data_IF_741814913403
#
_entry.id   IF_741814913403
#
_cell.length_a   1.000
_cell.length_b   1.000
_cell.length_c   1.000
_cell.angle_alpha   90.00
_cell.angle_beta   90.00
_cell.angle_gamma   90.00
#
_symmetry.space_group_name_H-M   'P 1'
#
loop_
_entity.id
_entity.type
_entity.pdbx_description
1 polymer ?
#
# COMPACT_ATOMS: atom_id res chain seq x y z
N UNK A 1 1.39 -26.43 1.88
CA UNK A 1 0.40 -25.65 0.19
C UNK A 1 -0.80 -26.42 0.63
N UNK A 2 -0.86 -27.48 1.11
CA UNK A 2 -2.36 -28.32 0.74
C UNK A 2 -3.33 -27.61 1.11
N UNK A 3 -3.75 -26.72 2.55
CA UNK A 3 -4.65 -25.82 2.83
C UNK A 3 -5.08 -24.87 1.55
N UNK A 4 -4.00 -24.47 0.86
CA UNK A 4 -3.91 -23.73 -0.08
C UNK A 4 -4.68 -24.34 -1.30
N UNK A 5 -4.51 -25.55 -1.59
CA UNK A 5 -5.00 -26.33 -2.80
C UNK A 5 -6.61 -27.03 -2.56
N UNK A 6 -6.86 -27.08 -1.36
CA UNK A 6 -8.27 -27.52 -1.04
C UNK A 6 -8.67 -26.15 -0.65
N UNK A 7 -8.41 -24.90 -0.66
CA UNK A 7 -9.29 -23.48 -1.25
C UNK A 7 -9.53 -23.51 -2.43
N UNK A 8 -8.46 -24.60 -3.37
CA UNK A 8 -8.82 -24.10 -4.53
C UNK A 8 -7.88 -22.73 -4.99
N UNK A 9 -6.88 -22.33 -4.45
CA UNK A 9 -6.12 -21.37 -4.24
C UNK A 9 -4.48 -21.99 -4.85
N UNK A 10 -3.93 -21.17 -6.40
CA UNK A 10 -2.60 -22.04 -6.11
C UNK A 10 -1.71 -20.37 -6.55
N UNK A 11 -1.12 -20.13 -5.09
CA UNK A 11 -0.13 -19.23 -5.55
C UNK A 11 1.12 -19.27 -5.88
N UNK A 12 1.53 -18.41 -7.05
CA UNK A 12 2.49 -18.15 -7.82
C UNK A 12 3.70 -17.15 -7.91
N UNK A 13 4.54 -17.67 -7.26
CA UNK A 13 6.01 -16.37 -7.20
C UNK A 13 7.21 -16.28 -8.14
N UNK A 14 7.09 -14.91 -8.43
CA UNK A 14 7.75 -14.31 -10.00
C UNK A 14 9.11 -14.52 -9.51
N UNK A 15 10.30 -14.87 -10.75
CA UNK A 15 11.40 -14.87 -10.74
C UNK A 15 11.89 -14.38 -12.04
N UNK A 16 13.14 -13.33 -11.78
CA UNK A 16 13.52 -12.91 -13.04
C UNK A 16 15.27 -13.32 -13.06
N UNK A 17 15.77 -13.08 -14.32
CA UNK A 17 16.99 -13.35 -13.90
C UNK A 17 17.97 -12.51 -12.83
N UNK A 18 17.26 -11.35 -12.14
CA UNK A 18 17.96 -11.05 -10.61
C UNK A 18 17.14 -11.64 -9.83
N UNK A 19 16.66 -12.17 -10.12
CA UNK A 19 16.44 -12.90 -8.63
C UNK A 19 14.82 -12.81 -8.52
N UNK A 20 14.07 -13.19 -7.16
CA UNK A 20 13.12 -13.28 -6.98
C UNK A 20 12.46 -11.89 -6.83
N UNK A 21 10.92 -11.79 -6.87
CA UNK A 21 9.74 -10.51 -7.28
C UNK A 21 9.09 -10.04 -5.87
N UNK A 22 8.70 -9.43 -5.06
CA UNK A 22 7.81 -9.42 -3.99
C UNK A 22 6.63 -9.64 -4.56
N UNK A 23 5.87 -9.81 -6.38
CA UNK A 23 5.38 -10.34 -6.74
C UNK A 23 4.37 -11.38 -6.80
N UNK A 24 2.89 -11.55 -6.93
CA UNK A 24 2.60 -13.13 -6.66
C UNK A 24 1.33 -13.02 -7.82
N UNK A 25 0.92 -14.31 -8.20
CA UNK A 25 -0.08 -14.13 -8.60
C UNK A 25 -0.85 -15.71 -8.38
N UNK A 26 -2.06 -15.38 -8.43
CA UNK A 26 -3.34 -16.34 -7.37
C UNK A 26 -4.14 -16.57 -8.89
N UNK A 27 -3.65 -18.20 -9.19
CA UNK A 27 -4.43 -18.80 -10.18
C UNK A 27 -5.84 -20.03 -9.67
N UNK A 28 -7.17 -19.90 -9.57
CA UNK A 28 -8.04 -20.00 -9.11
C UNK A 28 -9.14 -20.51 -10.13
N UNK A 29 -9.89 -21.04 -10.01
CA UNK A 29 -11.34 -21.27 -10.89
C UNK A 29 -12.27 -20.49 -10.61
N UNK A 30 -13.02 -20.18 -11.48
CA UNK A 30 -14.44 -19.40 -11.69
C UNK A 30 -14.96 -19.33 -13.43
N UNK A 31 -15.55 -20.85 -13.42
CA UNK A 31 -16.63 -21.17 -14.66
C UNK A 31 -15.71 -21.87 -15.75
N UNK A 32 -14.04 -21.40 -15.12
CA UNK A 32 -12.72 -21.33 -16.26
C UNK A 32 -11.41 -21.41 -15.43
N UNK A 33 -10.07 -21.96 -15.65
CA UNK A 33 -9.32 -21.50 -15.13
C UNK A 33 -8.51 -19.76 -15.26
N UNK A 34 -8.48 -19.17 -13.81
CA UNK A 34 -7.94 -17.90 -14.10
C UNK A 34 -6.96 -17.64 -13.39
N UNK A 35 -6.03 -16.67 -13.64
CA UNK A 35 -5.08 -16.15 -13.16
C UNK A 35 -4.82 -14.49 -12.85
N UNK A 36 -5.12 -14.34 -11.75
CA UNK A 36 -5.25 -12.74 -11.17
C UNK A 36 -3.42 -12.85 -11.10
N UNK A 37 -3.24 -11.84 -11.00
CA UNK A 37 -1.38 -10.99 -10.77
C UNK A 37 -1.76 -9.92 -9.90
N UNK A 38 -0.91 -9.73 -9.15
CA UNK A 38 -1.56 -8.79 -7.72
C UNK A 38 0.06 -8.23 -7.51
N UNK A 39 -0.38 -6.46 -7.81
CA UNK A 39 1.32 -5.60 -7.93
C UNK A 39 2.10 -6.09 -8.76
N UNK A 40 1.94 -6.79 -9.71
CA UNK A 40 2.69 -7.43 -10.65
C UNK A 40 3.51 -6.37 -12.02
N UNK A 41 4.89 -6.54 -12.29
CA UNK A 41 5.33 -6.36 -13.87
C UNK A 41 4.60 -7.04 -15.35
N UNK A 42 4.19 -6.34 -16.04
CA UNK A 42 3.85 -7.29 -17.47
C UNK A 42 4.86 -7.74 -18.08
N UNK A 43 4.01 -9.24 -18.27
CA UNK A 43 5.28 -10.35 -18.20
C UNK A 43 5.12 -10.49 -20.62
N UNK A 44 5.69 -10.40 -20.96
CA UNK A 44 5.87 -10.71 -22.53
C UNK A 44 5.58 -12.10 -22.60
N UNK A 45 5.87 -12.66 -21.54
CA UNK A 45 5.86 -14.36 -21.93
C UNK A 45 4.10 -15.28 -21.51
N UNK A 46 3.75 -14.35 -20.07
CA UNK A 46 2.31 -14.85 -19.76
C UNK A 46 2.00 -13.56 -19.04
N UNK A 47 0.60 -13.31 -20.08
CA UNK A 47 -0.44 -12.39 -19.77
C UNK A 47 -1.35 -13.19 -18.88
N UNK A 48 -1.60 -12.96 -17.23
CA UNK A 48 -2.66 -12.66 -16.44
C UNK A 48 -3.94 -12.41 -16.89
N UNK A 49 -5.29 -12.78 -16.69
CA UNK A 49 -6.45 -12.25 -16.82
C UNK A 49 -6.71 -11.02 -16.81
N UNK A 50 -5.61 -10.74 -15.33
CA UNK A 50 -5.94 -9.33 -14.70
C UNK A 50 -4.48 -8.88 -13.88
N UNK A 51 -4.52 -7.40 -14.19
CA UNK A 51 -3.52 -6.98 -13.19
C UNK A 51 -4.09 -6.25 -12.39
N UNK A 52 -3.40 -6.81 -10.88
CA UNK A 52 -4.52 -5.97 -9.69
C UNK A 52 -3.49 -5.22 -9.30
N UNK A 53 -3.88 -4.02 -9.14
CA UNK A 53 -2.83 -2.79 -8.79
C UNK A 53 -3.85 -2.42 -7.40
N UNK A 54 -2.80 -2.32 -6.14
CA UNK A 54 -3.63 -2.43 -5.15
C UNK A 54 -3.34 -0.98 -4.87
N UNK A 55 -2.70 -0.14 -5.34
CA UNK A 55 -1.99 1.57 -4.95
C UNK A 55 -1.18 1.95 -5.89
N UNK A 56 -0.22 2.55 -5.94
CA UNK A 56 0.47 3.15 -6.85
C UNK A 56 2.29 3.22 -6.02
N UNK A 57 2.37 2.65 -5.19
CA UNK A 57 3.30 2.92 -4.79
C UNK A 57 4.51 1.92 -5.80
N UNK A 58 5.56 2.77 -6.11
CA UNK A 58 6.42 1.97 -7.23
C UNK A 58 6.99 0.34 -6.94
N UNK A 59 6.73 -0.10 -5.61
CA UNK A 59 7.52 -1.33 -4.88
C UNK A 59 6.36 -2.36 -4.94
N UNK A 60 4.95 -1.92 -5.54
CA UNK A 60 3.73 -2.38 -5.79
C UNK A 60 3.01 -2.69 -7.08
N UNK A 61 4.14 -1.94 -7.71
CA UNK A 61 3.39 -2.23 -9.32
C UNK A 61 4.72 -2.46 -10.59
N UNK A 62 4.67 -2.98 -10.97
CA UNK A 62 5.43 -2.64 -12.31
C UNK A 62 4.95 -1.49 -13.66
N UNK A 63 5.99 -0.43 -13.75
CA UNK A 63 5.47 0.44 -14.41
C UNK A 63 4.87 -0.20 -15.80
N UNK A 64 5.37 -1.25 -16.40
CA UNK A 64 4.26 -1.57 -17.72
C UNK A 64 2.69 -2.31 -16.74
N UNK A 65 2.44 -2.66 -16.10
CA UNK A 65 1.41 -2.61 -15.82
C UNK A 65 -0.07 -2.23 -15.65
N UNK A 66 0.79 -1.02 -15.44
CA UNK A 66 -0.41 0.28 -15.67
C UNK A 66 -0.64 0.60 -17.83
N UNK A 67 0.08 0.04 -18.11
CA UNK A 67 -0.31 0.18 -19.91
C UNK A 67 -0.97 -1.33 -20.63
N UNK A 68 -1.14 -2.28 -19.63
CA UNK A 68 -1.68 -3.19 -20.07
C UNK A 68 -3.29 -3.16 -19.67
N UNK A 69 -4.04 -3.13 -21.07
CA UNK A 69 -5.50 -3.07 -21.07
C UNK A 69 -6.67 -4.24 -19.95
N UNK A 70 -5.73 -5.39 -19.73
CA UNK A 70 -5.91 -6.54 -18.37
C UNK A 70 -5.59 -5.46 -17.32
N UNK A 71 -5.22 -4.20 -17.06
CA UNK A 71 -4.56 -3.92 -15.61
C UNK A 71 -6.24 -3.42 -14.96
N UNK A 72 -6.13 -3.48 -13.93
CA UNK A 72 -7.26 -2.92 -12.86
C UNK A 72 -7.13 -2.26 -11.69
N UNK A 73 -7.55 -1.04 -11.51
CA UNK A 73 -7.26 -0.30 -10.30
C UNK A 73 -8.43 0.47 -9.99
N UNK A 74 -8.17 1.54 -8.67
CA UNK A 74 -9.43 2.20 -8.31
C UNK A 74 -9.10 3.77 -9.61
N UNK A 75 -9.74 4.57 -9.96
CA UNK A 75 -9.86 5.94 -10.18
C UNK A 75 -8.32 6.64 -9.75
N UNK A 76 -8.72 7.03 -8.72
CA UNK A 76 -7.47 7.34 -8.03
C UNK A 76 -5.83 6.93 -7.84
N UNK A 77 -5.91 5.61 -8.15
CA UNK A 77 -4.56 4.99 -7.73
C UNK A 77 -4.10 5.01 -9.77
N UNK A 78 -5.28 5.55 -10.55
CA UNK A 78 -4.85 5.54 -12.38
C UNK A 78 -4.48 6.92 -12.29
N UNK A 79 -5.06 7.95 -11.68
CA UNK A 79 -4.56 9.45 -11.70
C UNK A 79 -3.08 9.21 -11.35
N UNK A 80 -2.96 8.70 -9.91
CA UNK A 80 -1.58 9.15 -9.50
C UNK A 80 -0.61 7.96 -10.21
N UNK A 81 -0.79 7.32 -10.59
CA UNK A 81 0.12 6.38 -11.86
C UNK A 81 0.54 7.53 -13.01
N UNK A 82 -0.56 8.35 -13.38
CA UNK A 82 -0.68 8.95 -14.49
C UNK A 82 -0.12 10.57 -14.04
N UNK A 83 0.08 10.52 -13.43
CA UNK A 83 1.34 12.28 -12.18
C UNK A 83 2.26 11.62 -12.14
N UNK A 84 2.66 10.44 -11.77
CA UNK A 84 4.00 9.40 -11.24
C UNK A 84 4.59 9.93 -12.97
N UNK A 85 4.29 9.26 -13.74
CA UNK A 85 4.84 8.66 -15.02
C UNK A 85 4.56 9.46 -16.37
N UNK A 86 3.52 10.26 -16.19
CA UNK A 86 3.45 11.20 -17.32
C UNK A 86 2.65 10.22 -18.44
N UNK A 87 1.87 9.17 -18.26
CA UNK A 87 1.76 8.30 -19.19
C UNK A 87 0.15 7.86 -19.21
N UNK A 88 -1.02 8.22 -19.82
CA UNK A 88 -1.98 7.43 -19.57
C UNK A 88 -2.01 6.01 -18.71
N UNK A 89 -3.05 5.93 -18.10
CA UNK A 89 -3.66 4.60 -17.86
C UNK A 89 -4.64 3.49 -18.59
N UNK A 90 -3.85 2.91 -19.38
CA UNK A 90 -4.82 1.76 -20.17
C UNK A 90 -5.56 0.82 -20.35
N UNK A 91 -5.80 0.33 -18.82
CA UNK A 91 -6.83 -0.60 -17.68
C UNK A 91 -8.16 0.02 -17.80
N UNK A 92 -8.34 -0.73 -17.04
CA UNK A 92 -9.93 -0.53 -16.46
C UNK A 92 -10.05 0.07 -14.93
N UNK A 93 -11.19 1.26 -14.71
CA UNK A 93 -11.10 1.62 -13.38
C UNK A 93 -12.15 1.56 -12.46
N UNK A 94 -12.25 1.72 -11.40
CA UNK A 94 -13.28 1.78 -10.73
C UNK A 94 -13.21 2.75 -9.20
N UNK A 95 -14.97 2.96 -8.53
CA UNK A 95 -14.96 3.75 -7.71
C UNK A 95 -14.11 2.22 -6.46
N UNK A 96 -13.49 2.88 -5.31
CA UNK A 96 -13.90 1.85 -3.99
C UNK A 96 -14.93 1.52 -3.30
N UNK A 97 -15.09 0.84 -3.32
CA UNK A 97 -16.45 0.22 -2.93
C UNK A 97 -17.38 -0.21 -3.88
N UNK A 98 -17.10 -0.25 -4.98
CA UNK A 98 -17.94 -0.67 -6.37
C UNK A 98 -17.84 -2.39 -6.43
N UNK A 99 -18.47 -3.31 -6.84
CA UNK A 99 -18.04 -4.75 -7.36
C UNK A 99 -17.82 -4.23 -8.43
N UNK A 100 -17.13 -4.94 -9.26
CA UNK A 100 -16.40 -4.78 -10.81
C UNK A 100 -16.55 -6.38 -11.07
N UNK A 101 -16.75 -6.74 -12.23
CA UNK A 101 -16.41 -7.92 -13.40
C UNK A 101 -15.51 -7.77 -13.77
N UNK A 102 -14.40 -8.86 -13.41
CA UNK A 102 -13.30 -9.37 -14.13
C UNK A 102 -12.94 -10.46 -14.80
N UNK A 103 -13.11 -10.80 -16.13
CA UNK A 103 -13.11 -11.73 -16.39
C UNK A 103 -14.49 -12.70 -16.19
N UNK A 104 -15.01 -12.33 -16.13
CA UNK A 104 -16.44 -13.16 -15.57
C UNK A 104 -16.46 -13.60 -14.30
N UNK A 105 -15.58 -12.55 -13.54
CA UNK A 105 -15.32 -12.71 -11.63
C UNK A 105 -16.14 -11.71 -11.25
N UNK A 106 -17.09 -11.25 -10.26
CA UNK A 106 -17.25 -10.22 -9.16
C UNK A 106 -16.41 -9.61 -7.95
N UNK A 107 -15.86 -8.87 -9.19
CA UNK A 107 -14.61 -8.78 -7.34
C UNK A 107 -14.88 -7.52 -6.69
N UNK A 108 -15.18 -7.46 -5.23
CA UNK A 108 -15.41 -6.41 -4.33
C UNK A 108 -14.23 -5.16 -4.00
N UNK A 109 -14.05 -4.36 -4.07
CA UNK A 109 -12.87 -3.47 -3.16
C UNK A 109 -13.10 -2.67 -2.38
N UNK A 110 -12.54 -2.95 -1.43
CA UNK A 110 -12.37 -2.33 0.11
C UNK A 110 -11.43 -1.29 -0.01
N UNK A 111 -11.51 0.20 0.99
CA UNK A 111 -10.25 0.83 1.12
C UNK A 111 -9.74 0.08 1.99
N UNK A 112 -8.29 0.13 1.90
CA UNK A 112 -6.96 -0.25 3.04
C UNK A 112 -6.70 1.20 3.45
N UNK A 113 -6.77 2.14 3.10
CA UNK A 113 -6.38 3.82 3.80
C UNK A 113 -4.63 4.25 3.74
N UNK A 114 -4.46 2.65 2.95
CA UNK A 114 -2.81 3.20 3.18
C UNK A 114 -2.51 4.28 2.52
N UNK A 115 -2.69 4.84 0.96
CA UNK A 115 -2.74 5.63 0.06
C UNK A 115 -3.93 6.43 -0.45
N UNK A 116 -4.60 7.41 -0.79
CA UNK A 116 -5.35 8.17 -1.54
C UNK A 116 -5.82 6.82 -2.94
N UNK A 117 -6.60 6.04 -2.83
CA UNK A 117 -6.96 5.18 -4.18
C UNK A 117 -6.50 3.70 -3.24
N UNK A 118 -5.60 3.84 -2.58
CA UNK A 118 -5.54 2.55 -2.28
C UNK A 118 -6.62 1.35 -1.70
N UNK A 119 -6.20 -0.19 -2.25
CA UNK A 119 -7.81 -0.61 -1.86
C UNK A 119 -7.50 -2.32 -1.71
N UNK A 120 -8.30 -3.32 -1.31
CA UNK A 120 -8.20 -4.66 -1.36
C UNK A 120 -8.90 -5.00 -2.41
N UNK A 121 -8.58 -6.35 -3.14
CA UNK A 121 -9.95 -6.73 -3.80
C UNK A 121 -9.92 -8.12 -3.22
N UNK A 122 -11.26 -8.41 -3.32
CA UNK A 122 -12.51 -9.58 -2.56
C UNK A 122 -13.02 -10.77 -3.90
N UNK A 123 -12.85 -11.61 -3.79
CA UNK A 123 -13.94 -12.35 -4.83
C UNK A 123 -13.95 -14.07 -4.00
N UNK A 124 -14.76 -14.24 -5.20
CA UNK A 124 -14.88 -16.31 -4.80
C UNK A 124 -14.88 -17.08 -5.83
N UNK A 125 -14.40 -18.04 -5.41
CA UNK A 125 -13.88 -19.10 -6.76
C UNK A 125 -15.11 -19.96 -6.93
N UNK A 126 -14.69 -21.26 -7.70
CA UNK A 126 -15.96 -22.15 -7.52
C UNK A 126 -16.46 -23.04 -6.60
N UNK A 127 -15.51 -23.43 -5.90
CA UNK A 127 -15.68 -24.06 -4.49
C UNK A 127 -15.83 -23.32 -3.35
N UNK A 128 -16.29 -21.77 -3.42
CA UNK A 128 -16.83 -20.81 -2.97
C UNK A 128 -16.11 -20.37 -1.66
N UNK A 129 -14.65 -20.52 -2.09
CA UNK A 129 -13.48 -19.36 -1.24
C UNK A 129 -13.63 -18.29 -1.71
N UNK A 130 -13.88 -17.48 -0.67
CA UNK A 130 -13.46 -15.77 -0.68
C UNK A 130 -11.90 -15.52 -0.33
N UNK A 131 -11.65 -14.91 -1.27
CA UNK A 131 -10.23 -14.67 -1.47
C UNK A 131 -10.06 -12.91 -1.09
N UNK A 132 -9.31 -12.93 -0.72
CA UNK A 132 -8.92 -11.45 -0.67
C UNK A 132 -7.61 -10.77 -0.22
N UNK A 133 -7.04 -10.05 -1.23
CA UNK A 133 -5.56 -8.95 -1.31
C UNK A 133 -5.92 -7.31 -0.94
N UNK A 134 -4.67 -7.78 -0.36
CA UNK A 134 -4.85 -6.15 0.86
C UNK A 134 -4.12 -5.41 -0.01
N UNK A 135 -3.10 -5.32 -0.74
CA UNK A 135 -1.57 -4.61 -0.92
C UNK A 135 -1.62 -4.52 0.69
N UNK A 136 -1.35 -2.59 0.61
CA UNK A 136 -0.93 -2.22 2.06
C UNK A 136 -1.82 -1.88 2.52
N UNK A 137 -1.81 -1.29 4.05
CA UNK A 137 -2.91 -1.03 5.00
C UNK A 137 -2.39 -0.47 6.27
N UNK A 138 -3.33 0.43 6.21
CA UNK A 138 -3.10 2.02 6.95
C UNK A 138 -4.76 1.36 8.48
N UNK A 139 -5.27 0.94 7.98
CA UNK A 139 -6.77 0.90 8.53
C UNK A 139 -7.70 -0.84 7.97
N UNK A 140 -7.95 -1.23 8.93
CA UNK A 140 -8.68 -2.69 8.14
C UNK A 140 -10.38 -2.61 8.80
N UNK A 141 -10.94 -1.77 9.20
CA UNK A 141 -11.94 -1.35 9.78
C UNK A 141 -13.23 -1.68 8.59
N UNK A 142 -12.68 -1.57 7.37
CA UNK A 142 -14.06 -1.81 6.07
C UNK A 142 -13.61 -2.99 5.30
N UNK A 143 -12.56 -3.98 6.05
CA UNK A 143 -12.52 -5.51 5.67
C UNK A 143 -12.82 -6.38 5.91
N UNK A 144 -14.00 -7.32 5.02
CA UNK A 144 -14.43 -8.46 5.60
C UNK A 144 -14.08 -9.17 5.90
N UNK A 145 -14.72 -10.47 6.68
CA UNK A 145 -14.33 -12.02 6.91
C UNK A 145 -13.76 -12.53 5.66
N UNK A 146 -12.68 -13.24 5.00
CA UNK A 146 -12.57 -13.97 4.12
C UNK A 146 -11.71 -15.40 4.58
N UNK A 147 -11.55 -16.53 3.31
CA UNK A 147 -11.20 -18.08 3.38
C UNK A 147 -9.45 -17.84 3.05
N UNK A 148 -9.41 -16.72 2.22
CA UNK A 148 -7.73 -16.66 1.78
C UNK A 148 -7.10 -15.31 1.74
N UNK A 149 -6.58 -15.01 3.15
CA UNK A 149 -5.93 -13.96 3.13
C UNK A 149 -4.20 -13.64 2.57
N UNK A 150 -4.28 -12.47 2.03
CA UNK A 150 -2.80 -12.24 1.13
C UNK A 150 -2.67 -10.73 1.49
N UNK A 151 -1.28 -10.32 2.19
CA UNK A 151 -1.47 -9.48 3.11
C UNK A 151 -0.12 -9.13 2.85
N UNK A 152 0.19 -7.60 3.25
CA UNK A 152 1.41 -6.84 3.51
C UNK A 152 2.12 -7.34 4.90
N UNK A 153 3.42 -7.64 5.27
CA UNK A 153 3.94 -7.33 6.36
C UNK A 153 5.54 -6.76 6.91
N UNK A 154 5.19 -5.38 6.05
CA UNK A 154 6.27 -4.20 6.22
C UNK A 154 6.54 -4.07 7.85
N UNK A 155 5.98 -4.18 8.62
CA UNK A 155 6.05 -4.19 10.45
C UNK A 155 5.98 -5.78 10.75
N UNK A 156 5.94 -7.17 9.98
CA UNK A 156 5.85 -8.05 10.55
C UNK A 156 6.24 -8.89 11.64
N UNK A 157 7.31 -8.37 12.26
CA UNK A 157 7.77 -9.02 13.27
C UNK A 157 7.48 -8.76 14.61
N UNK A 158 7.01 -9.75 15.44
CA UNK A 158 6.20 -9.26 16.32
C UNK A 158 7.37 -9.46 17.57
N UNK A 159 8.71 -9.62 17.32
CA UNK A 159 10.00 -9.38 18.16
C UNK A 159 10.83 -8.11 18.10
N UNK A 160 10.57 -7.61 16.86
CA UNK A 160 11.19 -6.42 16.57
C UNK A 160 9.99 -5.00 17.66
N UNK A 161 11.20 -4.72 17.84
CA UNK A 161 10.41 -3.29 18.55
C UNK A 161 9.97 -2.07 17.76
N UNK A 162 10.58 -2.27 16.97
CA UNK A 162 10.62 -1.43 15.53
C UNK A 162 9.43 -1.53 14.74
N UNK A 163 8.96 -2.91 15.20
CA UNK A 163 7.47 -3.03 14.52
C UNK A 163 5.95 -2.98 15.28
N UNK A 164 6.22 -2.10 16.41
CA UNK A 164 5.52 -1.74 17.32
C UNK A 164 5.44 0.05 17.45
N UNK A 165 4.67 0.58 16.95
CA UNK A 165 4.10 2.10 17.41
C UNK A 165 3.11 2.30 16.97
N UNK A 166 2.83 3.74 17.61
CA UNK A 166 1.34 4.30 17.18
C UNK A 166 1.71 5.51 16.19
N UNK A 167 0.59 6.09 15.68
CA UNK A 167 0.99 7.51 15.00
C UNK A 167 0.84 8.56 16.68
N UNK A 168 2.05 9.30 16.53
CA UNK A 168 2.44 10.23 17.40
C UNK A 168 1.59 11.67 16.58
N UNK A 169 0.03 11.64 16.58
CA UNK A 169 -0.29 13.32 16.13
C UNK A 169 -0.73 14.14 17.35
N UNK A 170 -0.15 13.84 18.60
CA UNK A 170 0.08 14.90 19.85
C UNK A 170 1.25 15.83 19.42
N UNK A 171 2.36 14.60 19.29
CA UNK A 171 3.68 15.45 18.63
C UNK A 171 3.23 16.43 17.22
N UNK A 172 2.75 15.54 16.27
CA UNK A 172 2.22 16.91 15.33
C UNK A 172 2.32 17.89 15.45
N UNK A 173 0.52 17.70 16.26
CA UNK A 173 0.05 19.03 16.35
C UNK A 173 1.23 20.21 16.91
N UNK A 174 1.44 19.54 18.20
CA UNK A 174 2.38 21.06 19.36
C UNK A 174 3.77 21.45 18.40
N UNK A 175 4.39 20.59 17.61
CA UNK A 175 5.05 21.17 16.26
C UNK A 175 4.33 22.41 15.28
N UNK A 176 3.13 22.17 14.94
CA UNK A 176 2.51 22.93 14.05
C UNK A 176 2.36 24.77 15.37
N UNK A 177 1.63 24.27 16.61
CA UNK A 177 1.61 25.15 17.28
C UNK A 177 2.84 25.75 17.76
N UNK A 178 3.90 25.29 18.00
CA UNK A 178 5.47 25.81 18.51
C UNK A 178 5.69 26.87 17.19
N UNK A 179 6.14 26.30 16.22
CA UNK A 179 5.97 26.83 15.01
C UNK A 179 5.60 26.90 13.87
N UNK A 180 4.13 27.80 13.75
CA UNK A 180 2.87 27.72 12.51
C UNK A 180 3.59 28.47 11.43
N UNK A 181 4.60 28.98 11.09
CA UNK A 181 5.30 29.78 9.85
C UNK A 181 6.71 29.69 9.57
N UNK A 182 7.64 28.67 10.04
CA UNK A 182 9.02 27.94 9.67
C UNK A 182 8.98 26.69 10.24
N UNK A 183 8.43 25.80 9.56
CA UNK A 183 8.12 24.29 9.86
C UNK A 183 8.56 23.37 8.80
N UNK A 184 9.08 22.32 8.64
CA UNK A 184 9.47 21.67 7.29
C UNK A 184 9.25 20.11 7.46
N UNK A 185 8.19 19.53 6.84
CA UNK A 185 7.84 17.83 6.98
C UNK A 185 8.44 17.14 5.89
N UNK A 186 9.95 16.24 6.46
CA UNK A 186 9.92 15.08 5.01
C UNK A 186 8.88 14.38 5.30
N UNK A 187 8.21 13.74 4.19
CA UNK A 187 7.37 12.96 3.75
C UNK A 187 7.28 12.39 2.49
N UNK A 188 7.21 10.93 2.24
CA UNK A 188 7.16 10.21 1.04
C UNK A 188 6.56 11.15 -0.01
N UNK A 189 6.45 11.64 -1.64
CA UNK A 189 5.67 12.07 -1.83
C UNK A 189 4.15 11.54 -2.73
N UNK A 190 4.16 10.15 -2.49
CA UNK A 190 2.83 9.39 -2.18
C UNK A 190 2.42 9.28 -1.01
N UNK A 191 1.27 9.09 -0.60
CA UNK A 191 0.45 8.99 0.46
C UNK A 191 0.57 9.62 2.04
N UNK A 192 2.21 9.73 2.08
CA UNK A 192 1.74 10.74 3.13
C UNK A 192 2.33 12.27 3.06
N UNK A 193 2.92 12.80 2.22
CA UNK A 193 2.74 14.45 1.99
C UNK A 193 1.45 14.44 1.74
N UNK A 194 0.20 13.52 1.18
CA UNK A 194 -1.25 14.00 1.11
C UNK A 194 -1.69 13.72 2.58
N UNK A 195 -1.29 12.72 3.76
CA UNK A 195 -1.70 12.61 4.93
C UNK A 195 -0.93 13.53 5.81
N UNK A 196 -0.06 14.35 5.47
CA UNK A 196 0.46 15.45 6.05
C UNK A 196 -0.16 16.74 6.00
N UNK A 197 -0.63 16.90 4.21
CA UNK A 197 -1.68 17.81 3.89
C UNK A 197 -2.70 17.95 5.11
N UNK A 198 -3.66 16.75 4.87
CA UNK A 198 -4.67 16.74 5.46
C UNK A 198 -4.48 16.83 7.20
N UNK A 199 -3.90 16.15 7.95
CA UNK A 199 -3.05 16.72 8.96
C UNK A 199 -3.37 18.07 9.18
N UNK A 200 -2.24 19.06 8.75
CA UNK A 200 -1.90 20.46 9.08
C UNK A 200 -3.38 21.03 8.65
N UNK A 201 -4.74 20.42 7.55
CA UNK A 201 -5.57 21.29 7.36
C UNK A 201 -6.45 20.65 8.45
N UNK A 202 -7.07 20.35 9.13
CA UNK A 202 -7.30 19.39 10.57
C UNK A 202 -6.87 20.28 11.63
N UNK A 203 -5.67 20.53 11.71
CA UNK A 203 -5.33 21.30 12.52
C UNK A 203 -5.78 22.83 13.06
N UNK A 204 -6.58 23.47 11.50
CA UNK A 204 -6.76 24.62 11.45
C UNK A 204 -5.87 25.46 10.85
N UNK A 205 -5.13 24.91 10.25
CA UNK A 205 -4.19 25.85 8.73
C UNK A 205 -4.41 25.95 7.69
N UNK A 206 -4.77 27.73 7.87
CA UNK A 206 -5.47 27.55 6.24
C UNK A 206 -4.68 27.94 5.66
N UNK A 207 -3.09 28.83 5.41
CA UNK A 207 -2.24 29.50 5.35
C UNK A 207 -1.57 28.11 3.82
N UNK A 208 -0.73 28.81 3.38
CA UNK A 208 0.30 27.95 2.22
C UNK A 208 0.80 27.17 2.28
N UNK A 209 0.33 26.22 1.71
CA UNK A 209 1.66 25.07 2.06
C UNK A 209 2.64 25.09 0.99
N UNK A 210 3.93 24.52 1.29
CA UNK A 210 4.94 24.63 0.08
C UNK A 210 5.41 22.78 -0.45
N UNK A 211 5.60 22.49 -1.29
CA UNK A 211 5.58 21.01 -1.88
C UNK A 211 6.78 21.30 -2.47
N UNK A 212 7.49 19.99 -2.56
CA UNK A 212 8.23 19.66 -3.91
C UNK A 212 7.19 19.20 -5.09
N UNK A 213 7.94 19.07 -6.19
CA UNK A 213 7.11 19.07 -7.64
C UNK A 213 6.04 17.67 -7.54
N UNK A 214 6.89 16.58 -7.12
CA UNK A 214 5.70 15.27 -7.30
C UNK A 214 4.97 15.41 -6.17
N UNK A 215 5.39 15.72 -4.91
CA UNK A 215 4.60 15.82 -3.84
C UNK A 215 3.05 16.81 -4.47
N UNK A 216 3.95 17.94 -4.84
CA UNK A 216 2.64 19.13 -5.30
C UNK A 216 1.36 18.64 -6.24
N UNK A 217 2.41 17.94 -7.36
CA UNK A 217 1.29 17.32 -8.48
C UNK A 217 0.14 16.27 -8.33
N UNK A 218 0.87 15.29 -7.06
CA UNK A 218 -0.20 14.31 -6.59
C UNK A 218 -0.95 14.74 -5.40
N UNK A 219 -0.60 15.78 -4.60
CA UNK A 219 -1.54 16.48 -4.29
C UNK A 219 -2.67 17.23 -4.41
N UNK A 220 -2.69 18.09 -5.34
CA UNK A 220 -3.25 18.75 -5.83
C UNK A 220 -3.93 17.93 -7.15
N UNK A 221 -3.51 16.95 -7.93
CA UNK A 221 -4.17 16.07 -8.24
C UNK A 221 -5.33 15.09 -7.90
N UNK A 222 -5.36 15.00 -6.33
CA UNK A 222 -5.95 13.76 -6.21
C UNK A 222 -6.57 14.52 -5.06
N UNK A 223 -6.41 15.64 -3.95
CA UNK A 223 -7.31 16.11 -3.12
C UNK A 223 -8.01 17.66 -3.48
N UNK A 224 -9.26 17.60 -3.03
CA UNK A 224 -9.84 18.48 -3.47
C UNK A 224 -9.52 19.38 -2.50
N UNK A 225 -9.36 19.51 -1.11
CA UNK A 225 -9.25 20.11 0.04
C UNK A 225 -8.11 20.34 0.33
N UNK A 226 -7.07 20.31 -0.43
CA UNK A 226 -5.88 20.49 0.07
C UNK A 226 -5.62 21.65 0.32
N UNK A 227 -5.84 22.66 -0.07
CA UNK A 227 -6.22 24.24 0.05
C UNK A 227 -5.12 24.42 -0.90
N UNK A 228 -4.22 26.07 -0.38
CA UNK A 228 -3.83 26.34 -1.50
C UNK A 228 -2.25 26.09 -1.37
N UNK A 229 -1.65 25.45 -1.95
CA UNK A 229 -0.18 24.86 -2.78
C UNK A 229 0.40 25.80 -3.19
N UNK A 230 1.71 25.35 -3.03
CA UNK A 230 2.97 26.06 -3.64
C UNK A 230 3.95 25.88 -3.74
N UNK A 231 5.14 26.37 -4.38
CA UNK A 231 5.85 25.58 -4.90
C UNK A 231 7.04 25.73 -3.55
N UNK A 232 7.94 24.58 -2.94
CA UNK A 232 8.78 24.95 -2.42
C UNK A 232 9.60 26.22 -1.61
N UNK A 233 10.25 26.64 -2.89
CA UNK A 233 10.99 27.95 -3.02
C UNK A 233 9.96 29.44 -2.45
N UNK A 234 8.21 29.19 -2.55
CA UNK A 234 7.44 30.30 -2.12
C UNK A 234 7.74 30.70 -0.58
N UNK A 235 7.35 31.90 -0.30
CA UNK A 235 6.94 32.18 0.91
C UNK A 235 5.61 31.64 1.56
N UNK A 236 6.10 30.41 2.36
CA UNK A 236 5.33 29.84 3.24
C UNK A 236 5.68 29.84 4.76
N UNK A 237 4.22 28.93 5.76
CA UNK A 237 5.23 29.11 6.84
C UNK A 237 4.97 27.24 6.87
N UNK A 238 4.15 26.69 6.57
CA UNK A 238 5.13 25.30 6.06
C UNK A 238 5.21 24.73 5.03
N UNK A 239 6.38 23.99 5.10
CA UNK A 239 7.01 23.11 3.98
C UNK A 239 6.70 21.07 3.80
N UNK A 240 6.61 20.57 2.92
CA UNK A 240 6.57 19.43 3.15
C UNK A 240 7.61 19.26 1.53
N UNK A 241 8.47 18.30 2.11
CA UNK A 241 9.45 17.76 1.00
C UNK A 241 10.14 16.28 1.12
N UNK A 242 10.35 15.40 0.56
CA UNK A 242 10.98 13.93 0.76
C UNK A 242 12.11 13.92 1.52
N UNK A 243 11.82 13.13 2.77
CA UNK A 243 12.79 12.53 3.47
C UNK A 243 14.37 13.06 3.34
N UNK A 244 14.52 12.87 1.86
CA UNK A 244 16.37 13.17 1.47
C UNK A 244 16.27 14.72 1.21
N UNK A 245 15.41 15.05 1.18
CA UNK A 245 15.89 16.62 0.98
C UNK A 245 15.43 17.46 2.23
N UNK A 246 14.83 17.02 3.24
CA UNK A 246 14.51 18.05 4.20
C UNK A 246 15.65 18.59 4.63
N UNK A 247 16.55 18.32 5.21
CA UNK A 247 17.59 18.74 5.54
C UNK A 247 18.52 19.62 4.59
N UNK A 248 18.72 20.32 3.71
CA UNK A 248 18.56 21.45 2.66
C UNK A 248 17.40 22.85 2.93
N UNK A 249 16.39 22.29 3.55
CA UNK A 249 15.15 23.84 3.45
C UNK A 249 16.09 24.03 4.78
N UNK A 250 15.51 25.89 4.58
CA UNK A 250 16.21 27.09 5.49
C UNK A 250 14.94 26.70 6.44
N UNK A 251 14.54 26.07 7.31
CA UNK A 251 13.48 26.11 8.75
C UNK A 251 13.80 25.49 9.62
N UNK A 252 13.17 26.79 10.78
CA UNK A 252 13.27 26.69 12.07
C UNK A 252 13.64 24.96 12.89
N UNK A 253 12.19 24.51 12.33
CA UNK A 253 11.76 22.94 12.90
C UNK A 253 11.77 22.33 11.66
N UNK A 254 12.57 21.08 11.54
CA UNK A 254 12.30 19.99 10.66
C UNK A 254 12.27 18.66 11.12
N UNK A 255 11.12 17.71 10.60
CA UNK A 255 10.51 16.44 11.08
C UNK A 255 10.75 15.56 10.09
N UNK A 256 11.13 14.58 10.21
CA UNK A 256 10.56 13.26 9.11
C UNK A 256 8.81 12.45 9.65
N UNK A 257 8.38 12.53 9.23
CA UNK A 257 7.22 11.75 9.14
C UNK A 257 7.33 10.18 8.82
N UNK A 258 7.20 9.68 9.85
CA UNK A 258 7.89 7.67 9.85
C UNK A 258 7.72 7.17 10.83
N UNK A 259 7.28 5.75 10.41
CA UNK A 259 7.03 4.65 11.52
C UNK A 259 8.26 4.20 11.93
N UNK A 260 9.59 4.71 11.09
CA UNK A 260 11.00 4.00 11.25
C UNK A 260 11.53 4.27 12.54
N UNK A 261 12.19 4.14 13.38
CA UNK A 261 12.91 3.89 14.44
C UNK A 261 14.52 3.72 14.50
N UNK A 262 15.05 3.95 12.81
CA UNK A 262 16.47 4.17 12.94
C UNK A 262 16.67 5.39 11.92
N UNK A 263 16.12 5.96 11.95
CA UNK A 263 16.84 7.41 11.27
C UNK A 263 16.88 8.39 12.09
N UNK A 264 18.34 8.71 12.02
CA UNK A 264 18.91 9.78 12.59
C UNK A 264 18.56 11.40 12.55
N UNK A 265 17.39 11.71 12.11
CA UNK A 265 16.78 13.19 12.12
C UNK A 265 15.78 12.80 12.89
N UNK A 266 15.59 14.09 13.14
CA UNK A 266 14.12 14.32 14.16
C UNK A 266 12.79 13.44 13.47
N UNK A 267 11.88 13.13 13.72
CA UNK A 267 11.10 11.99 13.66
C UNK A 267 9.64 12.22 14.17
N UNK A 268 8.66 12.68 14.27
CA UNK A 268 7.35 12.42 14.18
C UNK A 268 6.53 10.76 13.95
N UNK A 269 6.32 10.01 14.61
CA UNK A 269 5.89 8.99 14.23
C UNK A 269 4.54 9.04 13.79
N UNK A 270 4.40 9.02 12.74
CA UNK A 270 3.20 9.01 11.44
C UNK A 270 4.02 8.02 10.46
N UNK A 271 2.75 6.87 10.55
CA UNK A 271 2.83 5.79 9.55
C UNK A 271 1.79 5.74 8.85
N UNK A 272 1.88 5.45 6.91
CA UNK A 272 0.59 4.75 6.09
C UNK A 272 0.76 3.38 6.37
N UNK A 273 1.21 2.52 7.29
CA UNK A 273 1.16 1.36 7.25
C UNK A 273 0.65 0.90 8.84
N UNK A 274 -0.07 -0.16 8.97
CA UNK A 274 -0.16 -0.65 10.23
C UNK A 274 1.48 -1.11 10.86
N UNK A 275 1.26 -0.90 11.75
CA UNK A 275 2.24 -1.72 12.93
C UNK A 275 1.89 -3.54 12.97
N UNK A 276 2.62 -4.43 13.85
CA UNK A 276 2.58 -5.59 13.99
C UNK A 276 1.27 -5.73 14.49
N UNK A 277 1.13 -5.11 15.28
CA UNK A 277 -0.77 -5.59 16.57
C UNK A 277 -2.03 -5.31 15.30
N UNK A 278 -1.41 -4.38 14.91
CA UNK A 278 -2.57 -4.07 13.59
C UNK A 278 -2.40 -5.02 12.81
N UNK A 279 -1.76 -5.48 12.16
CA UNK A 279 -1.55 -6.96 11.11
C UNK A 279 -1.78 -7.99 11.56
N UNK A 280 -1.68 -8.39 12.75
CA UNK A 280 -2.71 -9.81 13.74
C UNK A 280 -3.62 -9.49 14.10
N UNK A 281 -4.26 -8.18 14.33
CA UNK A 281 -5.82 -7.47 14.40
C UNK A 281 -6.45 -7.82 13.71
N UNK A 282 -6.14 -7.35 12.32
CA UNK A 282 -6.89 -7.36 11.04
C UNK A 282 -6.97 -8.95 10.32
N UNK A 283 -5.83 -9.65 10.76
CA UNK A 283 -5.60 -11.39 10.94
C UNK A 283 -6.63 -12.18 11.44
N UNK A 284 -6.83 -11.42 12.29
CA UNK A 284 -7.94 -12.00 13.45
C UNK A 284 -9.54 -11.35 13.15
N UNK A 285 -9.90 -10.20 13.06
CA UNK A 285 -11.07 -9.47 12.03
C UNK A 285 -11.59 -10.49 11.10
N UNK A 286 -10.34 -10.89 10.15
CA UNK A 286 -10.88 -11.67 9.06
C UNK A 286 -10.85 -13.14 8.82
N UNK A 287 -10.61 -13.08 9.84
CA UNK A 287 -10.52 -14.65 10.05
C UNK A 287 -10.69 -15.80 9.18
N UNK A 288 -9.03 -16.06 8.40
CA UNK A 288 -9.02 -15.94 7.69
C UNK A 288 -8.64 -17.87 7.88
N UNK A 289 -8.70 -19.04 6.90
CA UNK A 289 -8.29 -20.30 7.00
C UNK A 289 -6.76 -20.45 6.23
N UNK A 290 -6.42 -19.39 5.72
CA UNK A 290 -5.12 -19.59 5.38
C UNK A 290 -4.63 -18.20 4.91
N UNK A 291 -3.33 -17.79 5.09
CA UNK A 291 -2.72 -16.22 5.26
C UNK A 291 -1.44 -16.57 3.82
N UNK A 292 -1.41 -15.76 3.58
CA UNK A 292 0.09 -15.72 2.55
C UNK A 292 0.36 -14.21 2.59
N UNK A 293 1.68 -14.09 3.27
CA UNK A 293 2.65 -12.87 3.72
C UNK A 293 3.57 -12.33 2.78
N UNK A 294 3.26 -11.02 2.50
CA UNK A 294 4.94 -10.78 1.36
C UNK A 294 5.01 -9.35 1.79
N UNK A 295 6.26 -8.95 1.80
CA UNK A 295 6.44 -7.03 1.57
C UNK A 295 8.07 -7.25 0.57
N UNK A 296 7.71 -6.34 -0.28
CA UNK A 296 9.61 -5.93 -0.78
C UNK A 296 10.44 -6.05 -0.09
N UNK A 297 11.16 -7.22 0.12
CA UNK A 297 12.71 -7.33 0.77
C UNK A 297 12.37 -7.93 2.69
N UNK A 298 13.76 -7.73 3.17
CA UNK A 298 13.60 -8.26 4.45
C UNK A 298 13.01 -9.42 4.86
N UNK A 299 12.46 -10.18 5.96
CA UNK A 299 12.70 -11.08 6.62
C UNK A 299 10.94 -11.44 7.61
N UNK A 300 10.69 -10.26 7.28
CA UNK A 300 9.22 -9.93 8.35
C UNK A 300 8.02 -10.66 8.05
N UNK A 301 8.07 -10.76 6.50
CA UNK A 301 6.95 -12.00 6.47
C UNK A 301 7.32 -13.22 6.83
N UNK A 302 8.15 -13.68 6.86
CA UNK A 302 8.63 -15.08 7.62
C UNK A 302 8.24 -15.16 8.91
N UNK A 303 8.48 -14.01 9.44
CA UNK A 303 8.24 -13.62 10.98
C UNK A 303 6.67 -13.81 11.38
N UNK A 304 6.10 -12.99 10.56
CA UNK A 304 4.68 -12.58 11.22
C UNK A 304 3.60 -14.25 10.32
N UNK A 305 4.45 -14.85 9.31
CA UNK A 305 3.52 -16.17 8.83
C UNK A 305 3.94 -17.37 10.29
N UNK A 306 5.23 -17.26 11.11
CA UNK A 306 5.77 -17.96 11.79
C UNK A 306 4.73 -17.70 13.10
N UNK A 307 4.62 -16.17 13.52
CA UNK A 307 3.53 -16.29 14.22
C UNK A 307 2.28 -16.72 14.29
N UNK A 308 1.93 -16.68 13.23
CA UNK A 308 0.50 -16.60 12.60
C UNK A 308 -0.05 -18.02 12.89
N UNK A 309 1.23 -19.11 12.38
CA UNK A 309 1.34 -20.65 12.90
C UNK A 309 1.03 -20.93 14.08
N UNK A 310 2.18 -20.03 14.90
CA UNK A 310 2.05 -20.85 16.64
C UNK A 310 0.72 -20.46 17.39
N UNK A 311 -0.10 -19.79 16.65
CA UNK A 311 -1.35 -18.99 16.50
C UNK A 311 -2.60 -19.92 16.36
N UNK A 312 -2.00 -20.77 15.65
CA UNK A 312 -3.08 -21.71 14.99
C UNK A 312 -3.77 -21.32 13.73
N UNK A 313 -3.34 -20.68 12.77
CA UNK A 313 -3.64 -20.23 12.03
C UNK A 313 -2.77 -20.74 10.15
N UNK A 314 -2.99 -21.06 10.03
CA UNK A 314 -1.89 -21.70 8.24
C UNK A 314 -1.62 -19.96 7.71
N UNK A 315 -0.53 -20.48 8.08
CA UNK A 315 0.14 -18.82 6.85
C UNK A 315 1.47 -19.60 6.68
N UNK A 316 1.51 -18.92 5.32
CA UNK A 316 2.90 -18.63 4.46
C UNK A 316 3.47 -17.43 3.63
N UNK A 317 4.81 -17.40 4.18
CA UNK A 317 5.24 -16.21 3.56
C UNK A 317 5.50 -16.33 2.12
N UNK A 318 5.20 -15.01 1.10
CA UNK A 318 5.70 -15.15 -0.25
C UNK A 318 7.44 -16.55 -0.68
N UNK A 319 8.26 -15.68 0.20
CA UNK A 319 9.24 -16.56 0.36
C UNK A 319 9.26 -18.20 0.41
N UNK A 320 8.16 -18.94 1.15
CA UNK A 320 8.25 -20.18 1.43
C UNK A 320 6.97 -20.52 -0.21
N UNK A 321 7.04 -20.28 -0.75
CA UNK A 321 6.15 -20.34 -1.70
C UNK A 321 7.02 -21.27 -3.08
N UNK A 322 6.60 -22.58 -3.41
CA UNK A 322 7.67 -22.90 -4.46
C UNK A 322 7.14 -22.85 -5.79
N UNK A 323 5.45 -22.70 -6.18
CA UNK A 323 5.35 -22.94 -7.57
C UNK A 323 5.41 -21.04 -7.71
N UNK A 324 6.56 -21.16 -9.18
CA UNK A 324 7.34 -20.10 -9.74
C UNK A 324 7.37 -19.72 -11.18
N UNK A 325 6.96 -18.89 -11.61
CA UNK A 325 7.14 -18.36 -12.87
C UNK A 325 8.03 -17.77 -13.07
N UNK A 326 8.85 -17.88 -14.00
CA UNK A 326 10.27 -17.14 -14.40
C UNK A 326 9.49 -16.28 -15.58
N UNK A 327 10.02 -14.91 -15.44
CA UNK A 327 9.37 -13.82 -16.52
C UNK A 327 10.17 -12.83 -16.79
#
# INVERSE_FOLDING_TARGET
MKPLFDLGVLPIRHRTDKGFKPHISLVFNAGKRLTFSVDTTNSRSQQPDAYLITHAHSDHHGRSAMLSKNAVCSQETAKALEILYGKKYAGRTFKIGDSIDIAGVEVKTYPTHHTIGSCAFYWKNDVGTRIMVTGDVKDSKDLPDCDCLVTEANYGDPNDPKCHFEDDLGAFRESLEEMPNDIAFGAYAFGKAQRAVKLIRESGYSGKIGMDPVSHALTDGLMKDAGQLVDLDSNCGIKITTPGEISGLTCAMKFILTGRKDIKFPTINISDHMDVNGLIGMTKQCAPSAVITYHPGGNRPLKLAAYLRKNGIYAKALEEINTILEI
#
